data_IF_477446734358
#
_entry.id   IF_477446734358
#
_cell.length_a   1.000
_cell.length_b   1.000
_cell.length_c   1.000
_cell.angle_alpha   90.00
_cell.angle_beta   90.00
_cell.angle_gamma   90.00
#
_symmetry.space_group_name_H-M   'P 1'
#
loop_
_entity.id
_entity.type
_entity.pdbx_description
1 polymer ?
#
# COMPACT_ATOMS: atom_id res chain seq x y z
N UNK A 1 19.00 2.12 5.73
CA UNK A 1 18.72 3.09 5.52
C UNK A 1 17.59 2.62 4.66
N UNK A 2 16.18 3.24 4.43
CA UNK A 2 15.08 2.63 4.12
C UNK A 2 14.84 3.86 3.26
N UNK A 3 15.14 3.42 1.86
CA UNK A 3 14.53 4.31 0.37
C UNK A 3 12.75 4.38 0.19
N UNK A 4 12.28 5.17 0.70
CA UNK A 4 10.99 5.21 -0.08
C UNK A 4 10.82 5.11 -1.49
N UNK A 5 10.12 3.65 -1.92
CA UNK A 5 10.27 3.88 -3.29
C UNK A 5 8.83 3.69 -3.97
N UNK A 6 7.87 3.69 -3.32
CA UNK A 6 6.36 4.16 -3.72
C UNK A 6 5.72 5.08 -2.85
N UNK A 7 4.68 5.95 -2.63
CA UNK A 7 3.62 6.66 -2.18
C UNK A 7 2.42 6.61 -3.08
N UNK A 8 0.98 6.60 -2.00
CA UNK A 8 -0.40 6.51 -2.76
C UNK A 8 -0.93 7.69 -2.05
N UNK A 9 -1.81 8.25 -2.71
CA UNK A 9 -2.71 8.96 -2.51
C UNK A 9 -4.25 8.39 -1.88
N UNK A 10 -4.33 8.44 -0.51
CA UNK A 10 -5.98 7.99 -0.07
C UNK A 10 -7.04 8.90 0.36
N UNK A 11 -6.61 10.28 -0.25
CA UNK A 11 -7.39 11.58 0.29
C UNK A 11 -9.08 10.82 0.12
N UNK A 12 -9.33 10.42 -1.20
CA UNK A 12 -10.43 10.18 -1.32
C UNK A 12 -11.07 8.35 -1.42
N UNK A 13 -10.74 8.31 -0.46
CA UNK A 13 -10.92 6.51 -0.01
C UNK A 13 -11.86 6.80 1.08
N UNK A 14 -13.04 5.83 1.10
CA UNK A 14 -14.32 5.61 2.09
C UNK A 14 -13.55 5.36 3.41
N UNK A 15 -13.59 5.71 4.80
CA UNK A 15 -13.27 5.12 5.71
C UNK A 15 -13.57 3.37 5.52
N UNK A 16 -12.53 2.72 6.21
CA UNK A 16 -12.56 1.58 6.06
C UNK A 16 -11.21 0.86 6.12
N UNK A 17 -11.17 0.05 6.23
CA UNK A 17 -9.92 -1.29 6.13
C UNK A 17 -9.58 -1.85 5.09
N UNK A 18 -7.72 -1.40 4.79
CA UNK A 18 -7.58 -1.33 3.36
C UNK A 18 -6.07 -2.81 3.35
N UNK A 19 -6.33 -3.81 2.41
CA UNK A 19 -5.23 -4.63 2.37
C UNK A 19 -4.41 -4.14 1.06
N UNK A 20 -3.29 -3.66 1.57
CA UNK A 20 -2.51 -2.57 0.33
C UNK A 20 -1.42 -4.71 0.25
N UNK A 21 -0.90 -4.40 -1.03
CA UNK A 21 0.13 -5.37 -1.98
C UNK A 21 1.01 -4.68 -3.06
N UNK A 22 1.53 -4.79 -2.80
CA UNK A 22 2.67 -4.31 -3.38
C UNK A 22 3.38 -5.35 -4.41
N UNK A 23 3.47 -5.17 -5.70
CA UNK A 23 3.67 -6.24 -6.61
C UNK A 23 4.48 -5.58 -7.33
N UNK A 24 6.19 -6.59 -7.53
CA UNK A 24 6.63 -6.30 -8.38
C UNK A 24 7.23 -7.42 -9.32
N UNK A 25 7.17 -7.02 -10.92
CA UNK A 25 7.24 -8.58 -11.61
C UNK A 25 6.55 -9.81 -11.20
N UNK A 26 4.38 -9.24 -11.29
CA UNK A 26 4.31 -10.15 -10.94
C UNK A 26 4.22 -11.10 -9.24
N UNK A 27 4.71 -10.83 -8.39
CA UNK A 27 5.15 -10.85 -7.81
C UNK A 27 5.16 -10.61 -6.32
N UNK A 28 4.18 -11.04 -5.02
CA UNK A 28 4.12 -10.05 -4.22
C UNK A 28 5.54 -9.79 -3.68
N UNK A 29 5.70 -8.96 -2.89
CA UNK A 29 6.99 -8.41 -2.07
C UNK A 29 6.78 -7.86 -0.99
N UNK A 30 5.73 -7.16 -0.66
CA UNK A 30 4.69 -6.63 0.61
C UNK A 30 3.58 -6.63 0.70
N UNK A 31 3.44 -6.88 1.95
CA UNK A 31 1.35 -6.39 2.13
C UNK A 31 1.88 -5.49 3.30
N UNK A 32 0.43 -4.49 3.52
CA UNK A 32 0.36 -3.72 4.51
C UNK A 32 -0.80 -3.57 4.94
N UNK A 33 -1.80 -3.37 6.23
CA UNK A 33 -3.09 -3.19 6.65
C UNK A 33 -2.59 -1.83 6.78
N UNK A 34 -3.78 -0.84 6.21
CA UNK A 34 -4.67 0.54 6.27
C UNK A 34 -5.85 0.46 7.16
N UNK A 35 -5.62 1.57 7.50
CA UNK A 35 -6.73 1.95 8.60
C UNK A 35 -7.41 3.44 7.88
N UNK A 36 -8.13 3.22 7.52
CA UNK A 36 -8.81 5.07 6.87
C UNK A 36 -9.60 5.36 7.81
#
# INVERSE_FOLDING_TARGET
QGQMVVQFDAERWVPGMYLLRLVYKDKTVGSAKVVK
#
